data_IF_404031725067
#
_entry.id   IF_404031725067
#
_cell.length_a   1.000
_cell.length_b   1.000
_cell.length_c   1.000
_cell.angle_alpha   90.00
_cell.angle_beta   90.00
_cell.angle_gamma   90.00
#
_symmetry.space_group_name_H-M   'P 1'
#
loop_
_entity.id
_entity.type
_entity.pdbx_description
1 polymer ?
#
# COMPACT_ATOMS: atom_id res chain seq x y z
N UNK A 1 -20.42 2.56 -4.02
CA UNK A 1 -20.73 1.33 -3.73
C UNK A 1 -19.05 0.64 -2.92
N UNK A 2 -17.96 1.51 -3.03
CA UNK A 2 -16.67 0.86 -3.06
C UNK A 2 -16.37 0.84 -1.91
N UNK A 3 -16.30 2.06 -1.45
CA UNK A 3 -15.44 2.62 -0.50
C UNK A 3 -16.78 2.34 1.27
N UNK A 4 -17.80 2.07 1.05
CA UNK A 4 -18.81 1.49 1.79
C UNK A 4 -18.44 -0.09 2.36
N UNK A 5 -18.22 -1.13 1.07
CA UNK A 5 -17.37 -1.91 1.28
C UNK A 5 -15.89 -2.01 2.09
N UNK A 6 -14.70 -1.09 1.83
CA UNK A 6 -13.63 -0.90 2.32
C UNK A 6 -14.05 -0.21 3.89
N UNK A 7 -14.75 0.68 4.10
CA UNK A 7 -14.96 0.88 5.60
C UNK A 7 -15.60 -0.14 6.62
N UNK A 8 -15.65 -1.19 5.85
CA UNK A 8 -16.33 -2.92 7.32
C UNK A 8 -15.19 -3.11 7.22
N UNK A 9 -14.08 -3.09 6.47
CA UNK A 9 -12.67 -4.14 6.60
C UNK A 9 -11.58 -3.06 7.19
N UNK A 10 -11.74 -2.08 7.38
CA UNK A 10 -10.62 -1.31 8.36
C UNK A 10 -9.78 -2.42 9.18
N UNK A 11 -8.61 -2.37 9.07
CA UNK A 11 -8.08 -2.94 10.17
C UNK A 11 -7.48 -4.04 9.56
N UNK A 12 -8.19 -4.87 8.45
CA UNK A 12 -7.95 -5.70 7.86
C UNK A 12 -7.54 -6.16 6.71
N UNK A 13 -5.93 -7.29 7.43
CA UNK A 13 -5.06 -7.26 6.43
C UNK A 13 -5.64 -8.08 4.95
N UNK A 14 -5.04 -7.86 3.89
CA UNK A 14 -5.72 -8.43 2.55
C UNK A 14 -4.21 -8.73 1.80
N UNK A 15 -4.01 -9.82 0.15
CA UNK A 15 -2.84 -9.60 -0.62
C UNK A 15 -3.83 -8.62 -1.30
N UNK A 16 -2.94 -7.65 -2.34
CA UNK A 16 -3.09 -7.16 -2.96
C UNK A 16 -2.16 -7.11 -4.17
N UNK A 17 -2.69 -6.45 -5.83
CA UNK A 17 -1.62 -6.64 -6.86
C UNK A 17 -1.51 -4.97 -7.01
N UNK A 18 0.02 -4.82 -6.89
CA UNK A 18 0.20 -3.68 -7.66
C UNK A 18 -0.35 -3.19 -8.78
N UNK A 19 -1.12 -2.55 -9.15
CA UNK A 19 -1.80 -2.50 -10.34
C UNK A 19 -1.12 -1.02 -11.38
N UNK A 20 -0.70 0.14 -10.64
CA UNK A 20 -0.01 1.13 -11.07
C UNK A 20 1.42 1.56 -9.90
N UNK A 21 2.51 2.15 -9.99
CA UNK A 21 3.33 2.67 -9.91
C UNK A 21 3.39 4.39 -10.21
N UNK A 22 3.25 5.09 -9.12
CA UNK A 22 3.47 6.80 -8.89
C UNK A 22 4.77 7.27 -8.14
N UNK A 23 5.18 8.55 -8.59
CA UNK A 23 6.09 8.99 -8.14
C UNK A 23 6.04 9.15 -6.27
N UNK A 24 4.71 9.20 -5.96
CA UNK A 24 4.33 9.58 -4.32
C UNK A 24 3.83 8.07 -3.86
N UNK A 25 4.00 6.94 -4.67
CA UNK A 25 3.24 5.56 -4.12
C UNK A 25 2.99 5.07 -5.14
N UNK A 26 2.35 3.64 -4.86
CA UNK A 26 1.49 3.08 -5.50
C UNK A 26 0.41 2.48 -5.37
N UNK A 27 -0.92 2.02 -6.14
CA UNK A 27 -2.02 1.56 -6.62
C UNK A 27 -1.97 0.38 -6.59
N UNK A 28 -2.48 -0.41 -5.17
CA UNK A 28 -2.89 -1.82 -5.11
C UNK A 28 -3.88 -2.59 -5.22
N UNK A 29 -4.46 -3.17 -6.17
CA UNK A 29 -5.84 -3.93 -6.53
C UNK A 29 -6.00 -4.65 -5.38
N UNK A 30 -7.09 -4.58 -4.52
CA UNK A 30 -7.23 -6.14 -3.28
C UNK A 30 -8.62 -6.77 -4.22
N UNK A 31 -8.29 -8.04 -5.08
CA UNK A 31 -9.40 -8.46 -5.90
C UNK A 31 -10.36 -9.17 -5.15
N UNK A 32 -10.11 -9.63 -3.64
CA UNK A 32 -11.36 -10.07 -3.07
C UNK A 32 -12.43 -9.29 -2.80
N UNK A 33 -12.10 -7.56 -2.82
CA UNK A 33 -12.69 -6.58 -2.71
C UNK A 33 -12.84 -5.46 -3.57
N UNK A 34 -12.52 -5.59 -4.83
CA UNK A 34 -12.63 -5.45 -5.87
C UNK A 34 -12.54 -3.88 -5.95
N UNK A 35 -11.31 -3.76 -5.23
CA UNK A 35 -11.16 -2.07 -5.41
C UNK A 35 -9.52 -2.08 -5.30
N UNK A 36 -9.32 -0.48 -5.38
CA UNK A 36 -7.89 0.23 -5.71
C UNK A 36 -7.73 1.13 -3.93
N UNK A 37 -6.64 0.75 -3.46
CA UNK A 37 -6.12 1.70 -2.53
C UNK A 37 -4.84 2.40 -3.04
N UNK A 38 -4.60 3.06 -2.86
CA UNK A 38 -3.72 3.83 -2.19
C UNK A 38 -2.73 3.55 -1.34
N UNK A 39 -1.07 2.33 -1.65
CA UNK A 39 -0.06 2.23 -1.01
C UNK A 39 0.85 3.75 -0.96
N UNK A 40 1.21 4.91 -0.33
CA UNK A 40 2.14 5.69 -0.22
C UNK A 40 3.51 5.35 0.29
N UNK A 41 4.56 6.06 -0.57
CA UNK A 41 5.84 5.37 -1.10
C UNK A 41 6.27 5.58 0.61
N UNK A 42 5.91 6.59 1.64
CA UNK A 42 6.18 6.59 3.28
C UNK A 42 6.05 5.30 3.87
N UNK A 43 4.79 4.36 3.09
CA UNK A 43 4.53 2.90 4.04
C UNK A 43 4.96 1.77 3.33
N UNK A 44 6.29 2.10 2.34
CA UNK A 44 6.84 0.72 1.30
C UNK A 44 7.70 0.52 2.38
N UNK A 45 8.32 1.53 3.64
CA UNK A 45 9.17 0.76 4.57
C UNK A 45 9.87 1.84 5.37
N UNK A 46 10.63 1.47 6.21
CA UNK A 46 11.40 2.47 6.86
C UNK A 46 12.92 3.04 5.95
N UNK A 47 13.39 2.24 4.73
CA UNK A 47 14.48 2.94 4.29
C UNK A 47 14.03 3.52 2.96
N UNK A 48 14.89 4.36 2.24
CA UNK A 48 14.80 4.75 1.07
C UNK A 48 14.65 4.09 0.08
N UNK A 49 13.63 4.39 -1.01
CA UNK A 49 12.94 3.69 -2.15
C UNK A 49 13.10 4.97 -2.95
N UNK A 50 14.29 4.61 -4.04
CA UNK A 50 14.47 5.31 -5.30
C UNK A 50 13.28 4.50 -6.45
N UNK A 51 12.69 5.71 -7.35
CA UNK A 51 11.77 5.17 -8.06
C UNK A 51 13.19 5.01 -9.49
N UNK A 52 13.18 3.78 -9.96
CA UNK A 52 14.13 3.57 -11.17
C UNK A 52 12.24 3.90 -12.25
N UNK A 53 12.45 4.95 -13.24
CA UNK A 53 12.03 5.11 -14.02
C UNK A 53 11.98 4.53 -15.45
N UNK A 54 13.16 3.56 -15.77
CA UNK A 54 13.32 2.75 -16.70
C UNK A 54 12.09 1.41 -16.06
N UNK A 55 12.18 0.97 -14.64
CA UNK A 55 12.27 -0.25 -14.34
C UNK A 55 10.44 -0.46 -13.72
N UNK A 56 9.74 1.19 -13.45
CA UNK A 56 8.49 1.58 -13.05
C UNK A 56 8.49 0.96 -11.70
N UNK A 57 9.57 0.70 -10.98
CA UNK A 57 9.75 0.06 -9.95
C UNK A 57 10.08 0.94 -8.82
N UNK A 58 10.34 0.72 -7.05
CA UNK A 58 11.00 1.34 -6.14
C UNK A 58 11.85 0.47 -5.55
N UNK A 59 12.91 0.74 -5.64
CA UNK A 59 13.83 -0.01 -5.12
C UNK A 59 14.47 0.52 -3.82
N UNK A 60 14.55 -0.60 -2.74
CA UNK A 60 14.73 -0.59 -1.44
C UNK A 60 16.03 -0.19 -1.14
N UNK A 61 16.80 0.63 -1.26
CA UNK A 61 18.62 1.02 -1.03
C UNK A 61 19.15 0.43 0.33
N UNK A 62 18.34 -0.59 1.20
CA UNK A 62 19.39 -1.06 1.88
C UNK A 62 18.63 -2.39 2.02
N UNK A 63 17.86 -3.21 2.10
CA UNK A 63 17.53 -4.55 1.31
C UNK A 63 17.30 -4.78 0.00
N UNK A 64 17.15 -4.33 -0.54
CA UNK A 64 17.01 -4.39 -2.35
C UNK A 64 15.91 -4.93 -2.92
N UNK A 65 15.10 -4.59 -1.81
CA UNK A 65 13.49 -4.66 -2.26
C UNK A 65 12.91 -4.11 -2.88
N UNK A 66 12.37 -4.82 -4.57
CA UNK A 66 11.71 -4.34 -4.90
C UNK A 66 9.93 -3.81 -5.28
N UNK A 67 9.16 -2.93 -5.16
CA UNK A 67 8.03 -3.14 -5.67
C UNK A 67 8.08 -2.04 -6.82
N UNK A 68 7.27 -3.35 -7.42
CA UNK A 68 7.33 -3.31 -9.08
C UNK A 68 5.66 -3.35 -9.68
N UNK A 69 5.03 -3.06 -10.76
CA UNK A 69 3.76 -3.74 -11.18
C UNK A 69 3.86 -5.27 -11.82
N UNK A 70 2.69 -5.51 -10.62
CA UNK A 70 2.40 -7.22 -10.88
C UNK A 70 2.82 -7.73 -9.82
N UNK A 71 3.60 -7.03 -8.61
CA UNK A 71 4.17 -7.36 -7.47
C UNK A 71 2.65 -7.74 -6.81
N UNK A 72 2.86 -8.91 -5.73
CA UNK A 72 1.97 -9.23 -4.62
C UNK A 72 2.33 -8.66 -3.37
N UNK A 73 1.44 -7.54 -2.50
CA UNK A 73 1.92 -7.08 -1.20
C UNK A 73 0.81 -7.35 -0.36
N UNK A 74 1.24 -7.39 0.72
CA UNK A 74 -0.09 -8.06 1.81
C UNK A 74 -0.23 -6.35 2.57
N UNK A 75 -1.22 -5.97 2.44
CA UNK A 75 -1.86 -4.31 2.96
C UNK A 75 -2.62 -4.86 3.72
N UNK A 76 -3.37 -3.62 4.62
CA UNK A 76 -4.45 -3.42 5.50
C UNK A 76 -5.37 -1.63 5.03
N UNK A 77 -6.28 -1.83 5.36
CA UNK A 77 -6.94 -0.51 5.10
C UNK A 77 -6.72 0.47 6.04
N UNK A 78 -5.92 1.01 6.13
CA UNK A 78 -5.76 2.00 7.31
C UNK A 78 -6.93 3.46 7.48
N UNK A 79 -7.74 3.73 5.99
CA UNK A 79 -8.81 4.67 6.13
C UNK A 79 -9.22 4.79 4.80
N UNK A 80 -10.35 5.06 4.99
CA UNK A 80 -11.68 4.95 4.10
C UNK A 80 -12.39 6.36 4.01
N UNK A 81 -12.75 6.65 2.90
CA UNK A 81 -13.03 8.02 2.87
C UNK A 81 -14.28 7.80 1.63
N UNK A 82 -15.62 7.68 2.84
CA UNK A 82 -16.78 7.22 1.50
C UNK A 82 -16.88 8.15 0.89
N UNK A 83 -16.85 9.66 1.09
CA UNK A 83 -17.21 11.36 0.36
C UNK A 83 -16.36 11.28 -0.95
N UNK A 84 -15.12 10.63 -0.88
CA UNK A 84 -14.11 11.10 -2.16
C UNK A 84 -13.82 9.71 -2.32
N UNK A 85 -14.31 8.48 -2.22
CA UNK A 85 -13.80 7.18 -2.64
C UNK A 85 -12.93 7.05 -2.69
N UNK A 86 -11.84 7.49 -1.79
CA UNK A 86 -10.78 6.88 -1.53
C UNK A 86 -10.62 6.27 -0.42
N UNK A 87 -9.20 5.19 -0.69
CA UNK A 87 -8.98 4.16 0.63
C UNK A 87 -7.28 4.01 0.24
N UNK A 88 -6.97 4.17 1.59
CA UNK A 88 -5.62 4.67 1.74
C UNK A 88 -5.19 3.41 2.41
N UNK A 89 -4.02 2.97 1.94
CA UNK A 89 -3.39 1.34 2.71
C UNK A 89 -2.29 1.34 2.79
N UNK A 90 -1.93 0.52 4.15
CA UNK A 90 -0.47 0.82 4.98
C UNK A 90 -0.17 -0.93 4.47
N UNK A 91 1.22 -1.23 4.31
CA UNK A 91 1.49 -2.54 4.36
C UNK A 91 1.72 -3.11 5.81
N UNK A 92 1.18 -4.40 5.48
CA UNK A 92 1.12 -5.45 7.28
C UNK A 92 2.24 -5.89 7.64
N UNK A 93 3.25 -6.26 6.84
CA UNK A 93 4.76 -6.55 7.47
C UNK A 93 5.58 -5.26 7.28
N UNK A 94 5.60 -4.53 8.68
CA UNK A 94 5.81 -3.17 9.08
C UNK A 94 5.62 -2.66 10.80
N UNK A 95 4.84 -3.45 11.41
CA UNK A 95 4.88 -3.30 12.93
C UNK A 95 5.80 -4.39 13.33
N UNK A 96 7.38 -3.81 13.44
CA UNK A 96 8.24 -3.53 14.21
C UNK A 96 8.68 -2.44 14.59
N UNK A 97 7.74 -1.56 15.05
CA UNK A 97 7.81 -0.16 15.53
C UNK A 97 6.36 0.07 16.63
N UNK A 98 7.00 -0.96 18.07
CA UNK A 98 6.25 -0.56 19.11
C UNK A 98 6.48 0.91 19.27
N UNK A 99 4.85 2.01 19.19
CA UNK A 99 4.22 2.97 19.46
C UNK A 99 3.85 2.48 21.15
N UNK A 100 4.54 2.25 21.73
CA UNK A 100 5.01 2.50 23.49
C UNK A 100 5.02 4.12 23.60
N UNK A 101 4.26 4.61 23.46
CA UNK A 101 4.89 5.92 24.23
C UNK A 101 3.76 6.67 25.00
N UNK A 102 3.66 6.46 25.82
CA UNK A 102 2.87 6.84 27.23
C UNK A 102 1.32 6.53 27.34
#
# INVERSE_FOLDING_TARGET
MTATVASRHVGEEHAGRIVSVASFGCFVLIEELCFEGLLHVSELGSEFFTLDDGAVAFVGSETGKTFQLGDIVEVYISQADIETGRVNLKRAYGQRGRKNVR
#
